data_IF_468643282341
#
_entry.id   IF_468643282341
#
_cell.length_a   1.000
_cell.length_b   1.000
_cell.length_c   1.000
_cell.angle_alpha   90.00
_cell.angle_beta   90.00
_cell.angle_gamma   90.00
#
_symmetry.space_group_name_H-M   'P 1'
#
loop_
_entity.id
_entity.type
_entity.pdbx_description
1 polymer ?
#
# COMPACT_ATOMS: atom_id res chain seq x y z
N UNK A 1 -16.85 -24.43 -5.51
CA UNK A 1 -16.27 -23.53 -6.06
C UNK A 1 -17.51 -21.85 -6.42
N UNK A 2 -17.13 -20.79 -6.28
CA UNK A 2 -18.21 -19.87 -6.58
C UNK A 2 -18.07 -19.61 -7.81
N UNK A 3 -19.03 -18.60 -8.56
CA UNK A 3 -18.67 -19.25 -10.33
C UNK A 3 -19.98 -17.39 -10.57
N UNK A 4 -20.02 -16.67 -11.77
CA UNK A 4 -21.11 -15.83 -11.76
C UNK A 4 -20.39 -14.40 -12.15
N UNK A 5 -19.39 -13.85 -11.68
CA UNK A 5 -18.86 -12.67 -11.99
C UNK A 5 -17.54 -13.20 -12.81
N UNK A 6 -16.73 -11.95 -13.28
CA UNK A 6 -15.31 -12.39 -14.08
C UNK A 6 -14.38 -12.31 -13.63
N UNK A 7 -14.27 -11.96 -11.78
CA UNK A 7 -13.41 -11.89 -11.38
C UNK A 7 -13.34 -11.91 -9.94
N UNK A 8 -12.28 -12.48 -9.23
CA UNK A 8 -12.49 -12.82 -7.77
C UNK A 8 -11.02 -12.82 -7.18
N UNK A 9 -11.26 -12.23 -5.82
CA UNK A 9 -10.13 -12.15 -4.85
C UNK A 9 -10.15 -12.11 -3.95
N UNK A 10 -8.79 -12.16 -3.15
CA UNK A 10 -8.58 -12.27 -1.62
C UNK A 10 -9.40 -13.49 -1.08
N UNK A 11 -9.84 -14.61 -1.33
CA UNK A 11 -10.76 -15.69 -0.51
C UNK A 11 -9.56 -15.84 0.74
N UNK A 12 -10.76 -15.79 1.66
CA UNK A 12 -10.45 -15.79 3.25
C UNK A 12 -11.17 -15.96 4.42
N UNK A 13 -10.98 -17.01 4.76
CA UNK A 13 -11.62 -18.18 5.80
C UNK A 13 -11.14 -17.44 7.02
N UNK A 14 -12.23 -17.27 7.80
CA UNK A 14 -12.41 -16.77 9.36
C UNK A 14 -11.54 -18.17 10.13
N UNK A 15 -10.96 -17.47 11.78
CA UNK A 15 -10.19 -18.55 12.42
C UNK A 15 -11.33 -19.62 13.24
N UNK A 16 -12.60 -19.52 12.99
CA UNK A 16 -14.00 -20.77 13.29
C UNK A 16 -14.17 -21.69 11.91
N UNK A 17 -13.33 -21.02 10.85
CA UNK A 17 -13.62 -22.53 9.53
C UNK A 17 -15.24 -22.37 8.99
N UNK A 18 -15.90 -21.58 9.46
CA UNK A 18 -17.69 -21.15 9.39
C UNK A 18 -18.10 -20.22 8.07
N UNK A 19 -16.86 -19.09 7.96
CA UNK A 19 -17.32 -18.22 7.15
C UNK A 19 -16.01 -17.44 6.10
N UNK A 20 -16.33 -17.77 4.34
CA UNK A 20 -15.55 -16.80 3.91
C UNK A 20 -16.12 -15.31 3.29
N UNK A 21 -14.97 -14.30 3.58
CA UNK A 21 -14.31 -13.47 2.58
C UNK A 21 -13.89 -13.56 1.58
N UNK A 22 -14.52 -12.50 0.19
CA UNK A 22 -13.82 -12.79 -0.78
C UNK A 22 -14.47 -11.27 -1.73
N UNK A 23 -13.67 -10.61 -2.64
CA UNK A 23 -13.92 -9.78 -2.93
C UNK A 23 -14.41 -10.56 -4.87
N UNK A 24 -15.10 -9.96 -5.21
CA UNK A 24 -15.32 -10.07 -6.78
C UNK A 24 -16.28 -8.69 -8.17
N UNK A 25 -15.55 -8.57 -9.11
CA UNK A 25 -16.06 -7.71 -9.65
C UNK A 25 -16.25 -8.40 -10.98
N UNK A 26 -16.72 -7.53 -11.68
CA UNK A 26 -17.24 -8.03 -13.58
C UNK A 26 -16.53 -6.64 -14.31
N UNK A 27 -16.24 -6.70 -15.38
CA UNK A 27 -16.48 -5.59 -16.72
C UNK A 27 -17.85 -5.08 -17.05
N UNK A 28 -17.20 -3.49 -17.18
CA UNK A 28 -15.74 -3.29 -17.39
C UNK A 28 -15.07 -2.33 -16.31
N UNK A 29 -15.28 -2.91 -15.53
CA UNK A 29 -14.68 -2.15 -14.02
C UNK A 29 -14.00 -2.92 -13.48
N UNK A 30 -12.31 -2.08 -13.48
CA UNK A 30 -11.46 -2.99 -12.88
C UNK A 30 -11.36 -2.61 -11.19
N UNK A 31 -11.03 -3.39 -10.38
CA UNK A 31 -10.95 -3.80 -9.09
C UNK A 31 -11.20 -2.03 -8.30
N UNK A 32 -10.41 -1.60 -8.29
CA UNK A 32 -10.20 -0.29 -8.54
C UNK A 32 -11.22 1.25 -8.71
N UNK A 33 -12.39 0.87 -10.02
CA UNK A 33 -13.16 1.24 -10.12
C UNK A 33 -14.61 0.99 -9.34
N UNK A 34 -14.97 0.03 -9.34
CA UNK A 34 -16.10 -0.80 -8.57
C UNK A 34 -15.92 -2.39 -8.33
N UNK A 35 -15.76 -2.34 -6.88
CA UNK A 35 -16.23 -3.87 -6.43
C UNK A 35 -16.88 -4.13 -5.35
N UNK A 36 -16.82 -5.19 -4.87
CA UNK A 36 -18.02 -5.94 -3.82
C UNK A 36 -17.17 -6.99 -2.82
N UNK A 37 -17.41 -6.87 -1.51
CA UNK A 37 -16.97 -7.97 -0.77
C UNK A 37 -18.29 -8.27 -0.31
N UNK A 38 -18.06 -9.60 -0.13
CA UNK A 38 -18.74 -10.86 -0.08
C UNK A 38 -18.33 -11.53 1.47
N UNK A 39 -19.52 -11.84 2.38
CA UNK A 39 -18.98 -13.05 3.27
C UNK A 39 -19.70 -14.21 2.39
N UNK A 40 -19.64 -15.60 2.49
CA UNK A 40 -20.06 -16.38 2.60
C UNK A 40 -20.25 -17.22 3.85
N UNK A 41 -21.21 -18.22 3.96
CA UNK A 41 -21.09 -19.13 5.03
C UNK A 41 -20.96 -20.27 4.57
N UNK A 42 -20.22 -21.79 5.67
CA UNK A 42 -20.30 -22.73 5.18
C UNK A 42 -21.38 -24.00 5.64
N UNK A 43 -21.28 -24.87 4.85
CA UNK A 43 -22.52 -26.25 5.46
C UNK A 43 -21.35 -26.73 6.07
N UNK A 44 -21.86 -28.16 6.42
CA UNK A 44 -21.70 -28.92 7.03
C UNK A 44 -20.78 -30.05 6.40
N UNK A 45 -21.07 -29.63 4.57
CA UNK A 45 -20.23 -29.99 3.61
C UNK A 45 -18.87 -29.64 3.32
N UNK A 46 -18.71 -28.32 3.69
CA UNK A 46 -17.68 -27.17 3.03
C UNK A 46 -18.11 -26.06 2.04
N UNK A 47 -20.07 -25.98 1.95
CA UNK A 47 -19.95 -25.83 0.79
C UNK A 47 -20.65 -23.94 0.79
N UNK A 48 -20.54 -23.05 0.82
CA UNK A 48 -21.05 -22.00 0.89
C UNK A 48 -22.68 -21.90 0.70
N UNK A 49 -23.30 -22.10 1.21
CA UNK A 49 -24.89 -21.63 1.24
C UNK A 49 -25.62 -20.78 1.70
N UNK A 50 -24.86 -19.54 2.41
CA UNK A 50 -25.44 -18.31 1.96
C UNK A 50 -24.36 -17.09 1.71
N UNK A 51 -24.65 -16.08 1.36
CA UNK A 51 -23.99 -15.25 1.27
C UNK A 51 -24.41 -13.58 1.31
N UNK A 52 -23.81 -12.59 2.06
CA UNK A 52 -24.16 -11.29 1.64
C UNK A 52 -22.92 -10.63 1.70
N UNK A 53 -23.64 -9.67 0.74
CA UNK A 53 -22.59 -8.09 0.32
C UNK A 53 -22.31 -7.59 1.23
N UNK A 54 -21.45 -7.23 1.93
CA UNK A 54 -20.84 -6.76 3.05
C UNK A 54 -20.37 -5.10 2.28
N UNK A 55 -19.64 -4.74 1.40
CA UNK A 55 -19.65 -3.78 0.53
C UNK A 55 -19.56 -3.93 -0.96
N UNK A 56 -20.28 -2.45 -1.63
CA UNK A 56 -20.02 -2.53 -2.93
C UNK A 56 -21.69 -2.96 -3.66
N UNK A 57 -22.19 -3.32 -2.62
CA UNK A 57 -23.63 -3.77 -3.31
C UNK A 57 -25.05 -3.16 -3.04
N UNK A 58 -24.36 -1.63 -2.54
CA UNK A 58 -25.35 -1.13 -2.71
C UNK A 58 -25.38 0.31 -3.83
N UNK A 59 -26.62 0.08 -4.66
CA UNK A 59 -26.74 1.30 -6.02
C UNK A 59 -26.27 2.78 -5.92
N UNK A 60 -26.22 3.29 -5.27
CA UNK A 60 -26.49 4.55 -4.64
C UNK A 60 -25.14 5.08 -4.38
N UNK A 61 -24.25 3.83 -3.86
CA UNK A 61 -22.36 4.42 -4.06
C UNK A 61 -21.88 3.59 -4.68
N UNK A 62 -20.50 3.86 -5.34
CA UNK A 62 -19.92 3.52 -6.05
C UNK A 62 -18.74 3.11 -4.78
N UNK A 63 -18.01 2.41 -5.01
CA UNK A 63 -16.43 1.63 -4.05
C UNK A 63 -16.06 0.89 -4.63
N UNK A 64 -14.54 0.67 -3.93
CA UNK A 64 -13.97 -0.44 -4.52
C UNK A 64 -13.19 -0.87 -2.99
N UNK A 65 -14.07 -1.80 -2.72
CA UNK A 65 -13.69 -2.90 -1.17
C UNK A 65 -12.43 -3.63 -1.40
N UNK A 66 -11.31 -4.06 -0.77
CA UNK A 66 -10.13 -4.90 -1.31
C UNK A 66 -9.59 -5.31 0.71
N UNK A 67 -8.73 -6.05 0.41
CA UNK A 67 -7.93 -6.69 1.15
C UNK A 67 -8.99 -6.83 2.25
N UNK A 68 -9.91 -7.65 2.13
CA UNK A 68 -10.33 -8.38 3.75
C UNK A 68 -9.28 -9.23 4.88
N UNK A 69 -9.55 -9.31 5.66
CA UNK A 69 -8.88 -9.71 6.90
C UNK A 69 -9.41 -9.61 8.35
N UNK A 70 -9.65 -11.45 8.13
CA UNK A 70 -10.60 -11.78 9.60
C UNK A 70 -9.38 -11.62 11.14
N UNK A 71 -9.54 -10.92 11.99
CA UNK A 71 -8.93 -10.93 13.25
C UNK A 71 -9.16 -12.24 13.86
N UNK A 72 -8.29 -12.80 15.00
CA UNK A 72 -8.58 -13.77 15.56
C UNK A 72 -9.70 -14.18 16.40
N UNK A 73 -10.23 -12.96 16.67
CA UNK A 73 -11.55 -13.00 17.22
C UNK A 73 -12.93 -13.17 15.79
N UNK A 74 -12.45 -13.33 15.05
CA UNK A 74 -13.28 -13.46 13.49
C UNK A 74 -13.83 -12.40 13.54
N UNK A 75 -13.44 -11.38 13.80
CA UNK A 75 -14.07 -9.91 13.45
C UNK A 75 -13.36 -9.55 11.92
N UNK A 76 -14.56 -9.32 10.77
CA UNK A 76 -13.91 -9.07 9.51
C UNK A 76 -13.27 -7.27 9.33
N UNK A 77 -12.32 -7.39 9.15
CA UNK A 77 -11.55 -5.77 8.73
C UNK A 77 -11.24 -6.02 7.49
N UNK A 78 -11.60 -5.22 6.59
CA UNK A 78 -11.23 -4.55 4.82
C UNK A 78 -10.92 -3.13 4.47
N UNK A 79 -10.67 -2.82 3.47
CA UNK A 79 -9.95 -1.40 3.04
C UNK A 79 -11.30 -0.94 2.19
N UNK A 80 -11.75 0.23 2.10
CA UNK A 80 -12.64 0.49 1.57
C UNK A 80 -12.45 2.05 0.56
N UNK A 81 -12.99 2.66 -0.16
CA UNK A 81 -12.80 4.08 -0.81
C UNK A 81 -14.22 5.23 -0.14
N UNK A 82 -15.24 4.09 0.49
CA UNK A 82 -16.57 4.52 0.80
C UNK A 82 -16.38 6.04 1.11
N UNK A 83 -16.91 6.73 0.83
CA UNK A 83 -17.39 8.33 1.83
C UNK A 83 -16.30 9.21 1.37
N UNK A 84 -15.08 8.99 2.10
CA UNK A 84 -13.94 9.82 2.06
C UNK A 84 -13.72 9.58 0.80
N UNK A 85 -13.52 8.84 -0.13
CA UNK A 85 -13.15 8.83 -1.50
C UNK A 85 -11.47 8.09 -1.56
N UNK A 86 -10.96 7.85 -0.06
CA UNK A 86 -9.72 7.74 0.21
C UNK A 86 -9.99 6.13 1.05
N UNK A 87 -9.21 5.16 0.11
CA UNK A 87 -9.01 3.80 0.66
C UNK A 87 -8.72 3.85 2.75
N UNK A 88 -9.03 3.46 2.86
CA UNK A 88 -9.13 3.78 4.47
C UNK A 88 -9.87 2.40 5.42
N UNK A 89 -9.18 1.55 6.42
CA UNK A 89 -9.54 0.27 6.68
C UNK A 89 -11.15 0.66 7.42
N UNK A 90 -11.74 -0.44 7.26
CA UNK A 90 -13.00 -0.55 8.30
C UNK A 90 -13.57 -1.92 8.59
N UNK A 91 -14.39 -1.85 9.41
CA UNK A 91 -14.74 -3.07 10.51
C UNK A 91 -16.42 -3.39 9.76
N UNK A 92 -16.68 -4.68 9.78
CA UNK A 92 -18.14 -5.12 9.54
C UNK A 92 -18.33 -5.63 10.96
N UNK A 93 -19.61 -4.76 11.21
CA UNK A 93 -20.91 -5.49 12.62
C UNK A 93 -21.51 -6.64 11.52
N UNK A 94 -21.26 -7.99 12.18
CA UNK A 94 -22.16 -8.62 11.09
C UNK A 94 -23.66 -8.98 12.37
N UNK A 95 -23.89 -8.60 13.49
CA UNK A 95 -24.90 -8.12 14.42
C UNK A 95 -25.83 -6.97 13.55
N UNK A 96 -25.73 -6.12 13.55
CA UNK A 96 -25.92 -4.38 12.78
C UNK A 96 -26.15 -4.20 11.46
N UNK A 97 -25.59 -5.78 11.03
CA UNK A 97 -25.24 -5.52 9.60
C UNK A 97 -24.48 -4.12 8.65
N UNK A 98 -23.84 -3.47 9.47
CA UNK A 98 -23.31 -1.93 9.56
C UNK A 98 -21.59 -2.27 9.15
N UNK A 99 -21.06 -1.12 8.22
CA UNK A 99 -20.00 -1.44 7.97
C UNK A 99 -19.54 0.30 8.96
N UNK A 100 -18.40 -0.06 9.45
CA UNK A 100 -18.06 0.59 11.12
C UNK A 100 -16.36 1.45 9.88
N UNK A 101 -16.07 2.58 9.89
CA UNK A 101 -14.68 3.20 9.40
C UNK A 101 -14.16 3.10 10.92
N UNK A 102 -12.83 2.51 10.73
CA UNK A 102 -12.06 2.21 12.30
C UNK A 102 -11.03 3.52 12.55
N UNK A 103 -10.49 4.36 11.11
CA UNK A 103 -10.10 5.32 11.05
C UNK A 103 -10.26 6.16 10.05
N UNK A 104 -10.59 7.63 10.24
CA UNK A 104 -10.34 8.63 9.03
C UNK A 104 -9.14 9.19 8.79
N UNK A 105 -8.58 9.49 7.70
CA UNK A 105 -7.57 9.99 6.98
C UNK A 105 -7.55 10.32 5.65
N UNK A 106 -7.49 11.39 5.41
CA UNK A 106 -7.00 11.41 3.69
C UNK A 106 -5.85 10.67 3.28
N UNK A 107 -5.57 9.82 3.30
CA UNK A 107 -4.61 8.86 2.82
C UNK A 107 -5.26 7.22 2.43
N UNK A 108 -4.16 7.64 1.14
CA UNK A 108 -4.60 5.66 0.54
C UNK A 108 -3.77 4.47 1.22
N UNK A 109 -4.62 3.44 1.83
CA UNK A 109 -4.40 2.75 3.03
C UNK A 109 -4.08 1.24 2.34
N UNK A 110 -4.80 1.28 0.81
CA UNK A 110 -4.10 0.44 -0.11
C UNK A 110 -3.35 0.64 -1.35
N UNK A 111 -3.52 -0.11 -2.46
CA UNK A 111 -3.50 0.02 -4.00
C UNK A 111 -3.87 0.13 -4.85
N UNK A 112 -4.21 0.12 -6.36
CA UNK A 112 -4.54 -0.58 -7.27
C UNK A 112 -4.28 -2.16 -7.01
N UNK A 113 -5.21 -2.97 -6.85
CA UNK A 113 -4.74 -4.87 -7.27
C UNK A 113 -4.47 -5.47 -8.99
N UNK A 114 -3.24 -4.55 -9.23
CA UNK A 114 -2.76 -5.15 -10.95
C UNK A 114 -2.54 -6.51 -10.81
N UNK A 115 -2.37 -6.94 -9.38
CA UNK A 115 -1.77 -8.60 -9.27
C UNK A 115 -2.37 -9.03 -7.59
N UNK A 116 -2.31 -10.11 -7.65
CA UNK A 116 -3.37 -10.19 -6.63
C UNK A 116 -1.72 -10.30 -5.77
N UNK A 117 -2.24 -10.70 -4.06
CA UNK A 117 -1.51 -10.90 -2.73
C UNK A 117 -1.23 -9.37 -2.14
N UNK A 118 -1.94 -8.05 -2.63
CA UNK A 118 -1.28 -6.79 -1.82
C UNK A 118 -1.68 -6.75 -0.58
N UNK A 119 -0.97 -6.85 0.34
CA UNK A 119 -0.87 -6.92 2.07
C UNK A 119 -0.58 -5.51 2.12
N UNK A 120 -1.46 -4.37 2.81
CA UNK A 120 -0.98 -3.12 3.01
C UNK A 120 -1.69 -3.24 4.56
N UNK A 121 -1.89 -4.16 5.21
CA UNK A 121 -2.27 -4.05 7.08
C UNK A 121 -2.05 -5.39 7.54
N UNK A 122 -1.46 -5.30 8.50
CA UNK A 122 -1.42 -6.74 9.11
C UNK A 122 -1.98 -6.36 10.75
N UNK A 123 -2.75 -7.15 11.84
CA UNK A 123 -2.95 -7.60 12.98
C UNK A 123 -1.88 -7.56 13.90
N UNK A 124 -0.83 -7.09 14.83
CA UNK A 124 -0.15 -7.22 15.63
C UNK A 124 -0.40 -7.86 16.80
N UNK A 125 0.21 -9.34 16.79
CA UNK A 125 -0.03 -10.41 17.76
C UNK A 125 -1.23 -11.69 17.53
N UNK A 126 -0.34 -12.37 18.06
CA UNK A 126 -1.18 -13.91 18.05
C UNK A 126 -2.19 -14.09 18.76
N UNK A 127 -2.26 -13.27 20.07
CA UNK A 127 -3.36 -13.14 21.29
C UNK A 127 -4.56 -12.40 21.40
N UNK A 128 -4.74 -11.98 20.41
CA UNK A 128 -6.07 -10.79 20.47
C UNK A 128 -5.89 -10.11 21.67
N UNK A 129 -5.31 -9.61 22.41
CA UNK A 129 -4.97 -8.85 23.30
C UNK A 129 -4.91 -7.43 22.82
N UNK A 130 -3.41 -7.51 21.96
CA UNK A 130 -3.46 -5.91 20.83
C UNK A 130 -4.26 -5.73 19.82
N UNK A 131 -5.41 -4.64 19.91
CA UNK A 131 -5.64 -4.09 19.37
C UNK A 131 -5.34 -3.17 18.14
N UNK A 132 -4.24 -3.72 17.70
CA UNK A 132 -3.31 -2.66 16.82
C UNK A 132 -3.03 -3.66 15.48
N UNK A 133 -3.07 -2.38 14.78
CA UNK A 133 -2.94 -2.65 13.20
C UNK A 133 -2.03 -2.00 12.98
N UNK A 134 -0.81 -2.77 12.37
CA UNK A 134 0.00 -2.04 11.37
C UNK A 134 0.20 -1.73 9.81
N UNK A 135 -0.10 -0.81 9.15
CA UNK A 135 -0.31 -0.95 8.02
C UNK A 135 0.93 -0.21 7.38
N UNK A 136 1.03 0.18 5.65
CA UNK A 136 1.32 0.71 4.86
C UNK A 136 0.22 1.59 4.75
N UNK A 137 1.04 2.84 4.34
CA UNK A 137 -0.56 4.05 3.68
C UNK A 137 0.48 5.20 3.04
N UNK A 138 -0.17 5.84 1.81
CA UNK A 138 -0.12 7.13 0.88
C UNK A 138 -0.39 8.35 1.05
N UNK A 139 0.08 9.08 1.59
CA UNK A 139 -0.22 10.85 1.40
C UNK A 139 0.26 11.78 1.21
N UNK A 140 -0.17 12.15 -0.28
CA UNK A 140 0.40 13.72 -0.64
C UNK A 140 1.35 12.78 -1.07
N UNK A 141 1.21 11.76 -2.08
CA UNK A 141 2.64 11.37 -2.74
C UNK A 141 3.67 10.63 -2.19
N UNK A 142 3.72 10.29 -1.08
CA UNK A 142 4.88 9.83 -0.31
C UNK A 142 4.39 8.44 0.50
N UNK A 143 4.87 7.36 0.91
CA UNK A 143 4.74 6.22 1.62
C UNK A 143 5.20 5.72 2.77
N UNK A 144 4.18 5.72 3.71
CA UNK A 144 4.48 5.44 5.17
C UNK A 144 4.27 4.33 5.81
N UNK A 145 4.44 3.81 6.75
CA UNK A 145 4.08 3.23 7.97
C UNK A 145 3.38 3.30 9.21
N UNK A 146 2.03 2.94 9.48
CA UNK A 146 1.30 3.28 10.41
C UNK A 146 1.34 2.39 11.31
N UNK A 147 0.61 2.78 12.69
CA UNK A 147 0.29 2.10 13.90
C UNK A 147 -1.27 2.80 14.16
N UNK A 148 -2.23 1.85 13.79
CA UNK A 148 -3.49 1.77 14.13
C UNK A 148 -3.91 1.06 15.77
N UNK A 149 -4.32 1.97 16.42
CA UNK A 149 -5.36 1.57 17.59
C UNK A 149 -6.34 1.36 17.60
N UNK A 150 -7.37 0.48 17.47
CA UNK A 150 -8.61 0.90 16.81
C UNK A 150 -9.99 1.42 18.08
N UNK A 151 -9.32 0.63 19.36
CA UNK A 151 -10.00 0.96 20.23
C UNK A 151 -9.95 2.19 21.00
N UNK A 152 -8.87 2.85 21.19
CA UNK A 152 -8.61 4.52 21.56
C UNK A 152 -9.11 5.28 19.98
N UNK A 153 -8.92 5.18 19.06
CA UNK A 153 -9.20 5.58 17.68
C UNK A 153 -7.34 6.80 17.52
N UNK A 154 -6.51 6.13 17.89
CA UNK A 154 -5.15 6.74 17.84
C UNK A 154 -4.09 6.15 16.50
N UNK A 155 -3.70 7.35 15.83
CA UNK A 155 -3.12 6.36 14.74
C UNK A 155 -1.89 7.25 15.00
N UNK A 156 -0.57 6.38 14.58
CA UNK A 156 0.96 7.04 14.57
C UNK A 156 1.89 6.22 13.55
N UNK A 157 2.56 7.34 13.61
CA UNK A 157 3.28 7.26 12.23
C UNK A 157 4.68 5.71 12.73
N UNK A 158 5.45 5.34 11.90
CA UNK A 158 6.53 4.58 12.28
C UNK A 158 7.21 5.04 11.23
N UNK A 159 8.43 6.02 11.75
CA UNK A 159 10.16 6.00 11.18
C UNK A 159 10.83 4.66 10.26
N UNK A 160 10.57 4.33 9.27
CA UNK A 160 11.60 3.43 8.66
C UNK A 160 12.40 3.97 7.47
N UNK A 161 13.61 3.74 7.70
CA UNK A 161 14.57 4.13 6.34
C UNK A 161 13.92 3.77 5.01
N UNK A 162 13.04 3.54 4.66
CA UNK A 162 12.14 3.53 3.32
C UNK A 162 11.59 4.90 2.72
N UNK A 163 11.46 4.92 1.25
CA UNK A 163 10.82 6.04 0.78
C UNK A 163 9.29 5.19 0.11
N UNK A 164 9.33 4.29 0.01
CA UNK A 164 8.28 3.39 -0.72
C UNK A 164 7.95 2.03 0.83
N UNK A 165 7.07 1.61 0.54
CA UNK A 165 6.63 0.36 1.43
C UNK A 165 5.51 -0.12 0.89
N UNK A 166 5.58 -1.77 1.04
CA UNK A 166 4.33 -2.19 0.72
C UNK A 166 4.54 -3.66 1.27
N UNK A 167 3.46 -4.64 1.29
CA UNK A 167 2.80 -5.43 1.79
C UNK A 167 3.97 -5.76 3.20
N UNK A 168 2.84 -5.94 4.19
CA UNK A 168 3.08 -6.07 5.40
C UNK A 168 2.43 -7.21 5.90
N UNK A 169 3.68 -8.02 6.56
CA UNK A 169 2.76 -8.97 7.92
C UNK A 169 3.46 -8.74 9.09
N UNK A 170 2.65 -9.67 9.76
CA UNK A 170 2.85 -9.37 11.44
C UNK A 170 3.37 -11.15 12.21
N UNK A 171 4.51 -11.21 12.69
CA UNK A 171 4.55 -12.60 13.69
C UNK A 171 5.69 -12.67 14.83
N UNK A 172 5.42 -13.20 15.42
CA UNK A 172 6.28 -13.37 16.66
C UNK A 172 6.30 -11.96 17.49
N UNK A 173 5.51 -11.13 17.35
CA UNK A 173 5.21 -10.00 18.03
C UNK A 173 5.93 -8.66 17.58
N UNK A 174 6.78 -8.70 16.20
CA UNK A 174 7.28 -8.25 15.25
C UNK A 174 6.49 -7.77 13.95
N UNK A 175 6.79 -7.14 13.18
CA UNK A 175 6.28 -7.24 11.46
C UNK A 175 7.76 -7.33 10.52
N UNK A 176 7.05 -7.54 9.55
CA UNK A 176 7.90 -7.50 8.29
C UNK A 176 7.22 -6.80 7.09
N UNK A 177 7.96 -6.13 6.38
CA UNK A 177 7.54 -5.46 5.50
C UNK A 177 8.43 -5.25 4.33
N UNK A 178 7.79 -5.48 2.78
CA UNK A 178 8.67 -4.50 1.77
C UNK A 178 8.78 -3.76 1.24
N UNK A 179 10.33 -2.73 1.21
CA UNK A 179 10.38 -1.62 1.41
C UNK A 179 11.79 -1.24 0.76
N UNK A 180 12.03 0.21 0.12
CA UNK A 180 12.72 0.48 -0.76
C UNK A 180 13.00 2.15 -0.41
N UNK A 181 14.36 2.25 -0.86
CA UNK A 181 14.96 3.70 -1.00
C UNK A 181 15.51 4.16 -1.97
N UNK A 182 16.07 5.21 -1.92
CA UNK A 182 16.94 5.59 -3.13
C UNK A 182 18.13 5.25 -3.29
N UNK A 183 18.69 4.46 -1.93
CA UNK A 183 20.19 4.32 -1.78
C UNK A 183 19.87 2.60 -1.14
N UNK A 184 18.42 2.04 -0.83
CA UNK A 184 18.49 0.51 -0.85
C UNK A 184 17.37 0.00 -1.98
N UNK A 185 17.98 -1.15 -2.17
CA UNK A 185 17.32 -2.09 -2.67
C UNK A 185 16.31 -2.42 -2.30
N UNK A 186 15.20 -2.67 -3.53
CA UNK A 186 13.73 -3.66 -2.60
C UNK A 186 14.52 -4.64 -1.97
N UNK A 187 14.00 -4.75 -0.65
CA UNK A 187 14.40 -5.36 0.64
C UNK A 187 13.07 -5.80 1.83
N UNK A 188 13.09 -6.90 2.08
CA UNK A 188 12.33 -7.23 3.41
C UNK A 188 13.05 -6.92 4.49
N UNK A 189 12.08 -5.76 5.36
CA UNK A 189 12.90 -5.32 6.60
C UNK A 189 11.77 -6.56 7.99
N UNK A 190 13.16 -7.05 8.80
CA UNK A 190 11.80 -7.21 10.45
C UNK A 190 12.26 -5.57 10.93
N UNK A 191 10.96 -5.48 11.48
CA UNK A 191 10.69 -4.30 12.50
C UNK A 191 10.17 -4.85 13.71
N UNK A 192 11.06 -4.66 14.97
CA UNK A 192 11.04 -5.43 16.24
C UNK A 192 10.00 -3.94 17.11
N UNK A 193 8.82 -4.04 17.49
CA UNK A 193 8.03 -3.07 18.29
C UNK A 193 8.72 -3.15 19.71
N UNK A 194 8.41 -2.08 20.48
CA UNK A 194 8.50 -1.97 22.36
C UNK A 194 7.48 -3.11 22.69
N UNK A 195 7.56 -3.20 24.24
CA UNK A 195 6.18 -4.18 24.41
C UNK A 195 5.24 -3.76 24.40
N UNK A 196 4.81 -2.49 24.39
CA UNK A 196 3.24 -1.89 24.09
C UNK A 196 3.04 -1.96 22.63
N UNK A 197 3.87 -2.28 21.44
CA UNK A 197 3.69 -1.92 20.35
C UNK A 197 3.50 -0.55 20.01
N UNK A 198 3.74 0.26 20.33
CA UNK A 198 3.25 1.77 20.09
C UNK A 198 4.83 2.13 19.58
N UNK A 199 5.66 1.62 19.34
CA UNK A 199 7.19 2.26 18.26
C UNK A 199 7.85 1.27 18.19
N UNK A 200 8.74 1.84 17.04
CA UNK A 200 10.05 0.47 16.43
C UNK A 200 11.18 0.49 17.33
N UNK A 201 11.18 -0.85 17.92
CA UNK A 201 12.96 -0.79 18.69
C UNK A 201 14.14 -1.57 18.15
N UNK A 202 13.66 -2.08 17.14
CA UNK A 202 14.88 -2.20 16.03
C UNK A 202 14.49 -2.43 14.78
N UNK A 203 15.55 -2.76 13.78
CA UNK A 203 14.95 -2.33 12.21
C UNK A 203 16.25 -3.42 11.41
N UNK A 204 15.93 -4.65 11.06
CA UNK A 204 17.11 -5.02 9.88
C UNK A 204 16.38 -5.51 8.80
N UNK A 205 17.45 -5.46 7.97
CA UNK A 205 16.71 -6.05 6.46
C UNK A 205 17.38 -7.42 6.42
N UNK A 206 16.51 -8.16 6.59
CA UNK A 206 16.66 -10.10 6.54
C UNK A 206 17.00 -10.37 4.69
N UNK A 207 16.09 -10.07 3.66
CA UNK A 207 16.67 -10.07 2.57
C UNK A 207 16.83 -8.83 1.57
N UNK A 208 17.47 -8.49 0.88
CA UNK A 208 18.01 -7.71 -0.17
C UNK A 208 17.51 -8.28 -1.89
N UNK A 209 17.27 -7.82 -2.54
CA UNK A 209 17.20 -7.96 -3.91
C UNK A 209 18.31 -7.79 -4.66
N UNK A 210 19.57 -6.75 -4.11
CA UNK A 210 20.70 -6.74 -4.38
C UNK A 210 21.74 -6.11 -3.40
N UNK A 211 22.54 -7.05 -2.80
CA UNK A 211 23.46 -6.52 -1.76
C UNK A 211 24.62 -6.04 -2.43
N UNK A 212 25.11 -6.67 -3.38
CA UNK A 212 26.53 -5.77 -3.74
C UNK A 212 26.28 -4.14 -4.34
N UNK A 213 25.06 -3.78 -4.54
CA UNK A 213 24.81 -2.79 -5.18
C UNK A 213 25.07 -1.83 -4.54
N UNK A 214 25.45 -1.50 -3.11
CA UNK A 214 26.27 -0.61 -1.93
C UNK A 214 27.69 -0.09 -2.96
N UNK A 215 28.44 -1.02 -3.62
CA UNK A 215 29.59 -0.37 -4.38
C UNK A 215 29.35 0.74 -4.95
N UNK A 216 28.10 1.18 -5.30
CA UNK A 216 27.86 1.51 -6.42
C UNK A 216 27.24 3.50 -6.06
N UNK A 217 27.19 2.79 -4.59
CA UNK A 217 26.38 4.43 -3.94
C UNK A 217 27.10 5.84 -4.35
N UNK A 218 28.41 5.98 -4.67
CA UNK A 218 28.96 6.91 -5.08
C UNK A 218 28.48 7.46 -6.48
N UNK A 219 27.78 6.57 -7.23
CA UNK A 219 26.89 7.12 -8.56
C UNK A 219 25.47 7.54 -8.25
N UNK A 220 24.99 7.23 -7.52
CA UNK A 220 23.32 7.56 -7.36
C UNK A 220 22.60 9.12 -6.91
N UNK A 221 22.40 9.36 -7.92
CA UNK A 221 21.28 10.05 -7.96
C UNK A 221 20.37 10.22 -6.89
N UNK A 222 20.04 11.27 -5.56
CA UNK A 222 19.24 10.65 -5.09
C UNK A 222 18.09 11.62 -4.98
N UNK A 223 16.49 11.52 -5.25
CA UNK A 223 15.76 12.01 -5.55
C UNK A 223 15.06 13.17 -4.75
N UNK A 224 14.72 14.26 -5.60
CA UNK A 224 13.81 14.98 -4.84
C UNK A 224 12.58 15.18 -5.27
N UNK A 225 11.92 15.39 -3.94
CA UNK A 225 10.34 14.91 -3.98
C UNK A 225 10.06 16.06 -4.69
N UNK A 226 8.90 16.32 -5.16
CA UNK A 226 8.49 17.63 -6.05
C UNK A 226 6.71 17.45 -5.91
N UNK A 227 6.50 18.55 -5.52
CA UNK A 227 4.88 19.29 -6.14
C UNK A 227 4.42 20.20 -6.86
N UNK A 228 4.08 19.76 -7.76
CA UNK A 228 3.55 21.18 -8.79
C UNK A 228 1.76 21.59 -9.54
N UNK A 229 1.82 22.37 -9.74
CA UNK A 229 0.22 22.70 -10.11
C UNK A 229 0.27 22.48 -11.52
N UNK A 230 -1.07 21.93 -11.59
CA UNK A 230 -1.79 21.38 -12.81
C UNK A 230 -2.17 22.09 -13.66
N UNK A 231 -3.42 22.11 -14.79
CA UNK A 231 -3.62 22.96 -15.48
C UNK A 231 -5.09 23.13 -15.01
N UNK A 232 -5.58 22.16 -14.38
CA UNK A 232 -6.88 22.14 -13.04
C UNK A 232 -6.47 23.09 -11.54
N UNK A 233 -7.39 24.20 -11.93
CA UNK A 233 -7.04 25.17 -10.53
C UNK A 233 -7.12 24.25 -9.10
N UNK A 234 -6.49 24.40 -7.97
CA UNK A 234 -6.63 23.65 -6.48
C UNK A 234 -5.97 22.12 -6.92
N UNK A 235 -5.80 21.96 -8.24
CA UNK A 235 -5.20 20.33 -8.31
C UNK A 235 -3.68 20.44 -8.36
N UNK A 236 -2.62 18.86 -7.86
CA UNK A 236 -1.27 19.05 -7.93
C UNK A 236 -1.08 17.97 -8.53
N UNK A 237 -0.19 17.84 -9.08
CA UNK A 237 0.94 16.26 -9.55
C UNK A 237 1.87 16.53 -8.85
N UNK A 238 2.58 15.26 -8.89
CA UNK A 238 3.85 14.85 -8.06
C UNK A 238 4.73 14.20 -8.57
N UNK A 239 6.32 14.61 -8.38
CA UNK A 239 7.53 13.83 -9.26
C UNK A 239 8.30 13.76 -8.25
N UNK A 240 9.04 12.50 -9.19
CA UNK A 240 10.51 12.72 -8.39
C UNK A 240 11.86 13.56 -9.57
N UNK A 241 12.29 14.43 -9.02
CA UNK A 241 13.12 14.72 -9.81
C UNK A 241 14.66 14.12 -9.18
N UNK A 242 15.72 13.80 -10.22
CA UNK A 242 17.18 13.59 -10.22
C UNK A 242 17.59 13.67 -10.78
N UNK A 243 18.77 15.12 -9.80
CA UNK A 243 19.66 15.84 -10.67
C UNK A 243 21.08 15.03 -11.41
N UNK A 244 21.64 15.45 -12.50
CA UNK A 244 22.74 14.64 -12.86
C UNK A 244 23.93 14.02 -11.77
N UNK A 245 24.42 13.33 -11.14
CA UNK A 245 25.22 12.97 -10.21
C UNK A 245 25.97 12.10 -10.87
N UNK A 246 27.73 12.70 -10.60
CA UNK A 246 28.83 11.51 -10.99
C UNK A 246 29.77 11.82 -9.76
N UNK A 247 30.44 11.27 -8.90
CA UNK A 247 31.37 11.59 -7.87
C UNK A 247 32.83 11.51 -8.92
N UNK A 248 33.01 11.73 -10.06
CA UNK A 248 34.13 11.95 -10.67
C UNK A 248 34.08 12.74 -11.87
N UNK A 249 32.61 13.48 -12.71
CA UNK A 249 32.54 13.99 -13.16
C UNK A 249 31.47 15.39 -12.87
N UNK A 250 31.74 16.41 -13.20
CA UNK A 250 30.87 17.53 -13.03
C UNK A 250 30.31 18.26 -14.31
N UNK A 251 29.33 18.96 -14.59
CA UNK A 251 29.04 19.91 -15.86
C UNK A 251 29.55 21.30 -15.61
N UNK A 252 29.49 21.70 -16.48
CA UNK A 252 29.85 23.16 -16.62
C UNK A 252 28.79 24.19 -15.77
N UNK A 253 29.38 25.57 -15.22
CA UNK A 253 28.71 25.70 -14.40
C UNK A 253 27.75 26.25 -15.22
N UNK A 254 27.99 26.94 -16.84
CA UNK A 254 27.32 27.59 -17.61
C UNK A 254 26.17 26.98 -18.77
N UNK A 255 25.67 25.85 -18.26
CA UNK A 255 25.15 24.89 -18.78
C UNK A 255 24.11 24.47 -18.02
N UNK A 256 22.97 23.66 -18.59
CA UNK A 256 22.16 23.28 -18.09
C UNK A 256 22.11 21.56 -18.54
N UNK A 257 22.09 20.38 -17.80
CA UNK A 257 21.61 19.28 -18.26
C UNK A 257 20.76 19.05 -19.06
N UNK A 258 20.74 18.27 -19.81
CA UNK A 258 19.22 17.62 -20.51
C UNK A 258 18.62 16.90 -19.48
N UNK A 259 16.87 17.17 -19.47
CA UNK A 259 16.31 16.37 -18.85
C UNK A 259 15.14 15.58 -19.54
N UNK A 260 15.55 14.09 -19.05
CA UNK A 260 14.26 13.07 -19.80
C UNK A 260 13.36 12.69 -18.22
N UNK A 261 12.07 12.59 -19.20
CA UNK A 261 10.67 12.62 -18.30
C UNK A 261 9.96 11.41 -18.24
N UNK A 262 10.20 11.02 -17.56
CA UNK A 262 9.63 9.67 -17.29
C UNK A 262 8.31 9.55 -17.27
N UNK A 263 7.13 8.92 -17.59
CA UNK A 263 5.82 8.60 -16.93
C UNK A 263 5.55 7.00 -17.24
N UNK A 264 5.31 7.14 -15.60
CA UNK A 264 4.62 5.48 -15.39
C UNK A 264 3.68 4.96 -15.98
N UNK A 265 3.64 3.45 -16.81
CA UNK A 265 2.32 2.66 -16.94
C UNK A 265 1.16 2.46 -16.05
N UNK A 266 0.35 1.88 -16.16
CA UNK A 266 -1.18 1.62 -15.47
C UNK A 266 -2.11 2.16 -16.20
N UNK A 267 -2.69 3.31 -16.18
CA UNK A 267 -2.19 4.52 -15.84
C UNK A 267 -2.09 4.49 -14.50
N UNK A 268 -3.37 3.69 -13.54
CA UNK A 268 -3.43 3.92 -12.29
C UNK A 268 -2.43 2.81 -11.49
N UNK A 269 -1.33 3.46 -11.21
CA UNK A 269 0.11 3.32 -10.44
C UNK A 269 1.05 4.51 -10.28
N UNK A 270 2.12 4.81 -10.06
CA UNK A 270 2.85 5.70 -10.03
C UNK A 270 4.06 5.50 -9.78
N UNK A 271 4.90 6.42 -10.14
CA UNK A 271 6.38 6.65 -10.05
C UNK A 271 6.57 6.51 -8.39
N UNK A 272 7.47 6.06 -8.07
CA UNK A 272 8.27 5.99 -5.98
C UNK A 272 9.71 6.03 -6.41
N UNK A 273 10.05 6.94 -5.11
CA UNK A 273 11.53 7.71 -4.93
C UNK A 273 12.45 6.55 -4.40
N UNK A 274 12.41 5.71 -5.46
CA UNK A 274 13.15 4.26 -4.86
C UNK A 274 14.44 4.08 -5.94
N UNK A 275 15.41 3.31 -5.76
CA UNK A 275 17.28 2.87 -6.67
C UNK A 275 16.14 2.30 -8.01
N UNK A 276 16.46 3.22 -8.43
CA UNK A 276 16.05 2.36 -10.11
C UNK A 276 17.50 2.69 -11.10
N UNK A 277 18.06 1.73 -10.92
CA UNK A 277 19.10 1.80 -12.04
C UNK A 277 19.14 1.71 -13.44
N UNK A 278 18.07 2.11 -13.69
CA UNK A 278 17.46 2.73 -15.67
C UNK A 278 17.67 3.89 -15.43
N UNK A 279 17.19 4.75 -14.26
CA UNK A 279 17.25 6.32 -13.76
C UNK A 279 18.73 6.43 -13.91
N UNK A 280 19.31 5.84 -12.71
CA UNK A 280 20.43 6.10 -12.33
C UNK A 280 21.74 5.85 -13.43
N UNK A 281 22.13 4.78 -14.75
CA UNK A 281 22.27 5.09 -15.69
C UNK A 281 22.25 6.13 -16.45
N UNK A 282 21.19 6.99 -16.60
CA UNK A 282 21.32 8.18 -17.15
C UNK A 282 21.49 9.41 -16.41
N UNK A 283 21.31 9.55 -14.84
CA UNK A 283 21.85 10.58 -14.15
C UNK A 283 23.35 10.65 -13.99
N UNK A 284 23.86 9.28 -13.78
CA UNK A 284 25.46 8.95 -13.78
C UNK A 284 26.00 9.81 -14.97
N UNK A 285 25.60 9.65 -16.29
CA UNK A 285 26.05 10.54 -17.33
C UNK A 285 25.77 11.78 -17.90
N UNK A 286 25.15 12.44 -16.76
CA UNK A 286 25.56 13.69 -17.03
C UNK A 286 23.62 14.54 -17.53
N UNK A 287 22.81 13.21 -17.28
CA UNK A 287 21.05 13.53 -17.71
C UNK A 287 20.35 13.72 -16.17
N UNK A 288 20.10 14.91 -16.35
CA UNK A 288 18.41 14.88 -15.10
C UNK A 288 17.16 14.38 -15.82
N UNK A 289 16.89 13.78 -14.84
CA UNK A 289 15.23 12.69 -14.76
C UNK A 289 14.43 13.43 -14.19
N UNK A 290 12.96 13.70 -14.64
CA UNK A 290 12.03 13.84 -13.16
C UNK A 290 10.87 12.73 -13.58
N UNK A 291 10.50 11.85 -12.51
CA UNK A 291 9.71 10.23 -12.93
C UNK A 291 8.10 11.46 -12.39
N UNK A 292 7.24 11.25 -13.40
CA UNK A 292 6.01 12.13 -13.13
C UNK A 292 4.57 11.47 -13.06
N UNK A 293 4.52 11.33 -11.47
CA UNK A 293 3.28 10.98 -11.10
C UNK A 293 1.77 12.10 -11.73
N UNK A 294 1.48 11.84 -13.33
CA UNK A 294 0.36 12.60 -13.60
C UNK A 294 -1.04 12.11 -13.21
N UNK A 295 -1.87 13.02 -13.46
CA UNK A 295 -3.41 13.27 -12.74
C UNK A 295 -3.84 11.29 -13.48
N UNK A 296 -4.27 10.69 -12.58
CA UNK A 296 -4.93 9.24 -12.76
C UNK A 296 -4.15 8.40 -12.23
N UNK A 297 -2.72 8.88 -11.53
CA UNK A 297 -1.38 8.30 -10.42
C UNK A 297 -2.73 7.47 -9.18
N UNK A 298 -1.98 6.75 -8.71
CA UNK A 298 -2.68 5.91 -7.58
C UNK A 298 -2.05 7.17 -6.09
#
# INVERSE_FOLDING_TARGET
LLSGNDFYAFPRIDPTEKRMAWIEWSDPNMSWDKAQLWVGYFSSKGEVEKRICIAGGDPTIVESPTEPKWSSKGELFFITDRQSGFWNIYKWDEQSNVVVQVYSLDAEFSKPMWVYGVSSYAFLGNDDQSQKIVCCYRQNGKSYVGLLDHDSGSFSKIDLPFSAVTNIVSADGSFYVEGASASLPVSIAKVTLDEKRTMATDFSIVWSSSEDIKKYTPYFSLPEFMEFPTVIPGQHAYAYFYPPYNHTFQGSSDEKPPLLVGTHGGPTDEARGILDLSVQYWTSRGWAFVDVNYGGSA
#
